data_IF_887215351457
#
_entry.id   IF_887215351457
#
_cell.length_a   1.000
_cell.length_b   1.000
_cell.length_c   1.000
_cell.angle_alpha   90.00
_cell.angle_beta   90.00
_cell.angle_gamma   90.00
#
_symmetry.space_group_name_H-M   'P 1'
#
loop_
_entity.id
_entity.type
_entity.pdbx_description
1 polymer ?
#
# COMPACT_ATOMS: atom_id res chain seq x y z
N UNK A 1 59.05 -13.92 16.88
CA UNK A 1 57.76 -14.20 17.57
C UNK A 1 56.26 -13.83 16.75
N UNK A 2 55.97 -14.15 15.36
CA UNK A 2 55.04 -13.90 14.53
C UNK A 2 53.63 -14.02 15.09
N UNK A 3 52.44 -13.08 15.05
CA UNK A 3 51.02 -13.50 15.71
C UNK A 3 50.78 -13.87 14.21
N UNK A 4 50.35 -14.96 13.95
CA UNK A 4 49.56 -15.17 13.03
C UNK A 4 48.14 -14.84 13.41
N UNK A 5 47.60 -13.74 12.44
CA UNK A 5 45.82 -13.75 12.81
C UNK A 5 45.05 -14.65 11.66
N UNK A 6 43.92 -15.32 11.78
CA UNK A 6 43.42 -16.14 10.85
C UNK A 6 42.48 -15.57 10.30
N UNK A 7 42.35 -15.80 9.15
CA UNK A 7 41.15 -15.42 7.98
C UNK A 7 40.02 -15.70 8.13
N UNK A 8 38.87 -14.49 8.06
CA UNK A 8 37.57 -14.14 8.21
C UNK A 8 37.14 -14.68 7.26
N UNK A 9 36.95 -15.79 7.02
CA UNK A 9 35.62 -16.28 5.96
C UNK A 9 34.12 -15.96 6.70
N UNK A 10 33.25 -14.98 5.81
CA UNK A 10 32.19 -15.13 5.71
C UNK A 10 31.55 -14.80 3.99
N UNK A 11 31.89 -16.07 3.57
CA UNK A 11 30.37 -15.86 2.28
C UNK A 11 29.55 -16.13 2.72
N UNK A 12 28.44 -15.62 2.65
CA UNK A 12 27.30 -15.82 2.94
C UNK A 12 26.48 -16.33 1.70
N UNK A 13 26.18 -17.81 1.29
CA UNK A 13 25.06 -18.40 0.35
C UNK A 13 24.23 -18.07 -0.02
N UNK A 14 24.18 -17.30 -0.82
CA UNK A 14 22.66 -16.71 -1.47
C UNK A 14 22.01 -17.86 -1.78
N UNK A 15 21.38 -18.90 -2.20
CA UNK A 15 20.85 -20.17 -2.00
C UNK A 15 20.01 -20.57 -0.64
N UNK A 16 19.43 -19.77 0.21
CA UNK A 16 18.40 -20.24 1.02
C UNK A 16 17.01 -19.98 0.60
N UNK A 17 16.84 -20.52 -0.87
CA UNK A 17 15.76 -21.08 -0.70
C UNK A 17 14.57 -22.02 0.27
N UNK A 18 14.16 -21.43 1.08
CA UNK A 18 12.95 -22.23 1.83
C UNK A 18 12.61 -23.03 1.03
N UNK A 19 12.50 -24.49 1.12
CA UNK A 19 12.12 -25.78 0.63
C UNK A 19 10.93 -25.52 1.45
N UNK A 20 9.77 -25.29 0.97
CA UNK A 20 8.68 -26.06 1.93
C UNK A 20 8.41 -27.24 2.56
N UNK A 21 9.63 -28.29 3.59
CA UNK A 21 8.91 -28.85 3.90
C UNK A 21 7.79 -29.79 4.46
N UNK A 22 7.11 -30.87 3.57
CA UNK A 22 6.47 -31.44 4.19
C UNK A 22 6.78 -31.98 5.70
N UNK A 23 5.94 -30.99 6.73
CA UNK A 23 6.29 -31.69 8.22
C UNK A 23 4.94 -31.63 8.51
N UNK A 24 4.61 -32.57 8.81
CA UNK A 24 3.42 -33.38 9.35
C UNK A 24 2.78 -32.59 10.41
N UNK A 25 1.66 -31.98 10.12
CA UNK A 25 0.63 -31.92 11.18
C UNK A 25 -0.92 -32.04 10.16
N UNK A 26 -1.16 -33.15 10.22
CA UNK A 26 -2.75 -33.23 9.18
C UNK A 26 -4.17 -31.77 9.94
N UNK A 27 -3.74 -30.39 9.83
CA UNK A 27 -4.93 -29.63 10.09
C UNK A 27 -5.22 -29.27 8.69
N UNK A 28 -6.52 -29.89 8.51
CA UNK A 28 -7.25 -29.89 7.37
C UNK A 28 -6.74 -28.01 6.73
N UNK A 29 -6.40 -27.27 6.36
CA UNK A 29 -6.06 -26.15 5.82
C UNK A 29 -7.35 -25.75 4.71
N UNK A 30 -8.19 -25.16 5.81
CA UNK A 30 -9.12 -24.80 5.73
C UNK A 30 -9.65 -24.08 4.78
N UNK A 31 -9.66 -23.59 3.60
CA UNK A 31 -10.00 -22.15 2.62
C UNK A 31 -10.38 -21.34 3.11
N UNK A 32 -9.53 -19.66 2.56
CA UNK A 32 -10.48 -19.04 3.27
C UNK A 32 -11.73 -18.75 1.72
N UNK A 33 -12.62 -18.27 3.18
CA UNK A 33 -14.06 -18.46 2.55
C UNK A 33 -14.44 -16.38 3.18
N UNK A 34 -15.81 -16.68 1.90
CA UNK A 34 -16.48 -15.10 2.37
C UNK A 34 -17.00 -15.30 3.90
N UNK A 35 -16.92 -16.10 4.34
CA UNK A 35 -17.22 -16.34 6.50
C UNK A 35 -16.20 -15.60 7.02
N UNK A 36 -14.87 -16.44 6.21
CA UNK A 36 -13.34 -15.45 6.90
C UNK A 36 -13.86 -14.23 6.49
N UNK A 37 -13.62 -13.66 5.25
CA UNK A 37 -13.55 -12.20 5.81
C UNK A 37 -14.78 -11.47 6.44
N UNK A 38 -15.66 -12.16 6.67
CA UNK A 38 -16.90 -11.77 7.90
C UNK A 38 -16.41 -11.57 9.06
N UNK A 39 -15.68 -12.79 9.52
CA UNK A 39 -15.01 -12.82 10.61
C UNK A 39 -13.79 -11.08 10.78
N UNK A 40 -13.15 -11.25 9.54
CA UNK A 40 -11.91 -10.26 9.32
C UNK A 40 -13.02 -8.93 9.48
N UNK A 41 -13.52 -8.51 9.13
CA UNK A 41 -14.54 -7.43 9.41
C UNK A 41 -14.71 -6.53 10.58
N UNK A 42 -15.31 -7.97 11.05
CA UNK A 42 -15.75 -7.87 13.30
C UNK A 42 -14.31 -7.23 13.91
N UNK A 43 -13.60 -7.18 12.95
CA UNK A 43 -12.52 -6.44 14.05
C UNK A 43 -12.47 -5.04 13.88
N UNK A 44 -12.65 -3.71 14.97
CA UNK A 44 -12.14 -2.72 14.88
C UNK A 44 -10.79 -2.40 15.26
N UNK A 45 -9.82 -2.13 14.04
CA UNK A 45 -8.52 -2.56 14.18
C UNK A 45 -7.47 -0.81 14.46
N UNK A 46 -8.10 0.01 14.48
CA UNK A 46 -6.82 1.29 14.91
C UNK A 46 -5.42 0.87 15.15
N UNK A 47 -4.51 1.47 14.48
CA UNK A 47 -3.22 1.24 14.94
C UNK A 47 -2.99 1.30 16.30
N UNK A 48 -1.60 0.69 17.14
CA UNK A 48 -1.76 -0.04 18.48
C UNK A 48 -2.44 -1.13 18.81
N UNK A 49 -3.90 -0.69 18.43
CA UNK A 49 -4.66 -1.45 19.44
C UNK A 49 -4.72 -2.71 19.79
N UNK A 50 -5.16 -3.77 20.70
CA UNK A 50 -5.41 -5.24 20.97
C UNK A 50 -6.07 -5.64 19.96
N UNK A 51 -6.93 -5.11 19.18
CA UNK A 51 -7.86 -5.98 18.24
C UNK A 51 -6.91 -5.84 17.11
N UNK A 52 -6.36 -5.09 16.52
CA UNK A 52 -5.28 -5.23 15.31
C UNK A 52 -4.25 -6.09 15.88
N UNK A 53 -3.77 -6.02 16.93
CA UNK A 53 -2.79 -7.40 17.06
C UNK A 53 -3.42 -8.79 17.33
N UNK A 54 -4.62 -9.06 17.95
CA UNK A 54 -5.56 -10.28 17.77
C UNK A 54 -6.13 -10.87 16.38
N UNK A 55 -6.06 -9.99 15.49
CA UNK A 55 -6.65 -9.88 14.28
C UNK A 55 -4.92 -10.10 13.03
N UNK A 56 -4.02 -9.98 13.50
CA UNK A 56 -2.73 -9.65 12.79
C UNK A 56 -2.61 -11.49 13.39
N UNK A 57 -2.54 -11.60 14.51
CA UNK A 57 -2.18 -13.14 15.38
C UNK A 57 -2.97 -14.02 14.42
N UNK A 58 -4.43 -13.77 14.12
CA UNK A 58 -5.20 -14.74 13.85
C UNK A 58 -5.22 -14.61 11.91
N UNK A 59 -5.16 -14.10 10.86
CA UNK A 59 -5.07 -13.73 10.10
C UNK A 59 -3.85 -13.82 9.12
N UNK A 60 -2.61 -12.64 9.81
CA UNK A 60 -1.69 -12.41 9.27
C UNK A 60 -0.39 -13.92 9.55
N UNK A 61 -0.05 -13.86 10.97
CA UNK A 61 1.17 -14.30 11.47
C UNK A 61 1.05 -16.02 11.40
N UNK A 62 -0.10 -16.93 11.00
CA UNK A 62 0.31 -18.12 10.64
C UNK A 62 -0.09 -18.77 8.97
N UNK A 63 0.02 -17.23 8.31
CA UNK A 63 0.53 -16.98 6.44
C UNK A 63 1.62 -16.74 6.56
N UNK A 64 2.02 -15.40 6.93
CA UNK A 64 3.49 -14.52 6.73
C UNK A 64 4.21 -14.51 7.69
N UNK A 65 4.28 -15.51 8.83
CA UNK A 65 5.74 -15.64 10.19
C UNK A 65 4.93 -14.27 10.90
N UNK A 66 6.74 -13.74 11.66
CA UNK A 66 6.71 -13.07 12.87
C UNK A 66 6.66 -11.57 11.44
N UNK A 67 5.96 -10.10 11.96
CA UNK A 67 6.20 -9.47 10.71
C UNK A 67 7.84 -8.65 10.99
N UNK A 68 7.98 -7.66 10.42
CA UNK A 68 9.62 -6.67 10.56
C UNK A 68 9.19 -6.11 11.57
N UNK A 69 10.32 -4.80 12.08
CA UNK A 69 10.55 -4.63 13.48
C UNK A 69 9.66 -3.00 13.29
N UNK A 70 8.61 -2.77 11.81
CA UNK A 70 7.87 -1.29 12.70
C UNK A 70 6.40 -2.27 12.53
N UNK A 71 6.14 -3.43 11.92
CA UNK A 71 4.76 -4.48 11.96
C UNK A 71 4.31 -4.46 10.66
N UNK A 72 5.00 -4.73 9.84
CA UNK A 72 4.84 -4.86 8.58
C UNK A 72 4.58 -6.94 8.09
N UNK A 73 3.76 -7.09 7.33
CA UNK A 73 3.75 -8.39 7.33
C UNK A 73 4.39 -8.88 6.06
N UNK A 74 5.05 -9.85 5.41
CA UNK A 74 5.76 -9.66 4.46
C UNK A 74 6.23 -10.80 3.94
N UNK A 75 5.40 -11.57 2.62
CA UNK A 75 5.74 -13.36 2.33
C UNK A 75 6.24 -12.98 0.54
N UNK A 76 7.33 -13.60 0.48
CA UNK A 76 7.91 -13.86 -1.29
C UNK A 76 7.63 -15.22 -1.31
N UNK A 77 6.38 -15.20 -2.54
CA UNK A 77 6.05 -16.27 -3.20
C UNK A 77 6.94 -16.53 -4.34
N UNK A 78 7.81 -17.82 -4.54
CA UNK A 78 8.16 -17.84 -6.27
C UNK A 78 9.29 -17.06 -6.42
N UNK A 79 9.76 -16.01 -7.31
CA UNK A 79 11.12 -15.09 -7.56
C UNK A 79 10.13 -14.20 -8.69
N UNK A 80 9.04 -13.19 -7.27
CA UNK A 80 8.09 -12.84 -8.42
C UNK A 80 8.71 -10.96 -8.51
N UNK A 81 7.94 -10.71 -9.91
CA UNK A 81 8.27 -9.36 -10.27
C UNK A 81 7.25 -8.12 -10.06
N UNK A 82 6.47 -8.60 -9.26
CA UNK A 82 5.26 -8.00 -8.78
C UNK A 82 5.28 -7.83 -7.47
N UNK A 83 4.83 -7.05 -6.71
CA UNK A 83 4.56 -6.64 -5.21
C UNK A 83 3.11 -6.29 -4.87
N UNK A 84 2.05 -7.34 -4.09
CA UNK A 84 0.66 -7.12 -3.99
C UNK A 84 0.64 -6.56 -2.59
N UNK A 85 0.09 -5.14 -2.66
CA UNK A 85 -0.18 -4.46 -1.33
C UNK A 85 -1.53 -4.08 -0.81
N UNK A 86 -1.36 -4.28 1.00
CA UNK A 86 -2.92 -3.86 1.76
C UNK A 86 -2.27 -3.32 3.17
N UNK A 87 -3.12 -2.86 3.82
CA UNK A 87 -2.92 -2.63 5.02
C UNK A 87 -3.77 -3.17 6.40
N UNK A 88 -3.74 -3.51 7.60
CA UNK A 88 -4.11 -4.05 8.82
C UNK A 88 -4.53 -3.27 9.75
N UNK A 89 -4.55 -1.88 9.67
CA UNK A 89 -4.91 -0.72 10.38
C UNK A 89 -6.17 -0.28 9.50
N UNK A 90 -7.02 0.17 10.48
CA UNK A 90 -8.40 0.79 9.94
C UNK A 90 -8.87 1.55 10.67
N UNK A 91 -9.42 3.20 10.01
CA UNK A 91 -10.19 4.86 10.75
C UNK A 91 -10.99 3.97 12.09
N UNK A 92 -11.44 3.09 12.63
CA UNK A 92 -12.40 2.86 13.67
C UNK A 92 -11.61 3.67 14.95
N UNK A 93 -13.09 3.98 15.76
CA UNK A 93 -12.45 5.31 16.92
C UNK A 93 -11.99 4.50 17.68
N UNK A 94 -12.59 3.02 17.72
CA UNK A 94 -11.99 2.40 19.01
C UNK A 94 -11.84 1.22 18.52
N UNK A 95 -10.84 0.37 19.32
CA UNK A 95 -10.69 -0.86 18.90
C UNK A 95 -11.48 -2.13 19.45
N UNK A 96 -11.63 -2.74 19.13
CA UNK A 96 -13.03 -4.13 19.63
C UNK A 96 -13.39 -5.37 18.47
N UNK A 97 -14.56 -5.35 18.61
CA UNK A 97 -15.09 -6.42 18.33
C UNK A 97 -16.62 -5.91 17.64
N UNK A 98 -16.87 -5.32 15.56
CA UNK A 98 -18.12 -4.79 15.71
C UNK A 98 -19.19 -6.37 14.92
N UNK A 99 -20.45 -5.83 14.99
CA UNK A 99 -21.54 -6.93 13.97
C UNK A 99 -21.33 -6.55 12.46
N UNK A 100 -20.68 -7.35 12.09
CA UNK A 100 -21.59 -6.86 10.29
C UNK A 100 -22.87 -7.75 10.07
N UNK A 101 -23.43 -6.70 9.30
CA UNK A 101 -24.83 -7.18 8.97
C UNK A 101 -24.31 -7.31 7.00
N UNK A 102 -25.20 -8.10 6.81
CA UNK A 102 -25.24 -8.57 5.23
C UNK A 102 -26.55 -8.11 5.25
N UNK A 103 -27.33 -7.22 4.06
CA UNK A 103 -28.39 -6.72 3.78
C UNK A 103 -28.94 -7.71 2.35
N UNK A 104 -29.89 -7.29 2.20
CA UNK A 104 -30.51 -8.32 0.76
C UNK A 104 -30.29 -8.27 -0.94
N UNK A 105 -29.11 -7.32 -0.68
CA UNK A 105 -28.37 -6.87 -1.68
C UNK A 105 -26.68 -7.25 -2.17
N UNK A 106 -26.84 -8.03 -0.90
CA UNK A 106 -25.24 -8.92 -1.06
C UNK A 106 -24.27 -8.24 -0.54
N UNK A 107 -24.51 -6.89 0.23
CA UNK A 107 -23.49 -6.05 0.68
C UNK A 107 -23.52 -6.26 2.29
N UNK A 108 -22.20 -6.08 3.01
CA UNK A 108 -21.55 -5.75 4.12
C UNK A 108 -21.47 -4.49 4.93
N UNK A 109 -22.16 -4.47 5.81
CA UNK A 109 -22.03 -3.30 6.31
C UNK A 109 -22.00 -2.90 7.75
N UNK A 110 -22.22 -1.93 8.52
CA UNK A 110 -22.34 -1.76 10.26
C UNK A 110 -23.04 -1.24 10.27
N UNK A 111 -23.20 -1.16 11.99
CA UNK A 111 -23.37 0.27 13.14
C UNK A 111 -22.44 1.01 12.98
N UNK A 112 -21.68 0.78 13.12
CA UNK A 112 -20.06 1.25 13.84
C UNK A 112 -20.01 2.85 13.14
N UNK A 113 -18.62 3.66 13.84
CA UNK A 113 -18.46 4.46 12.39
C UNK A 113 -17.61 4.13 11.18
N UNK A 114 -17.44 3.44 10.71
CA UNK A 114 -16.89 2.65 9.94
C UNK A 114 -16.78 0.84 9.76
N UNK A 115 -17.35 0.21 8.93
CA UNK A 115 -16.95 -1.34 8.27
C UNK A 115 -15.67 -1.40 8.70
N UNK A 116 -14.32 -0.78 7.86
CA UNK A 116 -13.35 -1.24 7.86
C UNK A 116 -12.73 -2.46 6.75
N UNK A 117 -13.68 -2.13 6.02
CA UNK A 117 -13.01 -2.64 4.24
C UNK A 117 -12.20 -2.15 3.56
N UNK A 118 -12.22 -1.09 3.95
CA UNK A 118 -10.62 -0.59 4.09
C UNK A 118 -9.95 -0.73 4.98
N UNK A 119 -8.77 -1.71 4.44
CA UNK A 119 -8.20 -2.22 3.73
C UNK A 119 -8.46 -3.77 4.13
N UNK A 120 -9.41 -4.45 4.64
CA UNK A 120 -9.72 -5.73 4.95
C UNK A 120 -9.77 -6.27 3.88
N UNK A 121 -10.51 -5.98 2.80
CA UNK A 121 -10.79 -6.24 1.56
C UNK A 121 -9.38 -6.69 0.70
N UNK A 122 -8.26 -5.77 1.03
CA UNK A 122 -7.02 -6.12 -0.18
C UNK A 122 -5.99 -7.40 0.75
N UNK A 123 -6.24 -7.13 2.30
CA UNK A 123 -5.73 -8.20 2.96
C UNK A 123 -6.48 -10.07 2.61
N UNK A 124 -7.61 -9.36 2.63
CA UNK A 124 -8.68 -11.36 2.05
C UNK A 124 -7.94 -11.77 0.68
N UNK A 125 -8.03 -10.76 -0.37
CA UNK A 125 -7.81 -11.18 -1.90
C UNK A 125 -6.49 -11.71 -1.89
N UNK A 126 -5.57 -11.01 -1.00
CA UNK A 126 -4.05 -11.42 -0.83
C UNK A 126 -3.89 -12.61 -0.29
N UNK A 127 -4.53 -13.05 0.82
CA UNK A 127 -4.69 -14.59 1.23
C UNK A 127 -5.18 -15.43 0.57
N UNK A 128 -6.13 -15.43 -0.19
CA UNK A 128 -6.82 -15.94 -1.28
C UNK A 128 -5.99 -16.28 -2.17
N UNK A 129 -5.16 -15.58 -2.69
CA UNK A 129 -4.19 -15.26 -3.95
C UNK A 129 -2.76 -16.32 -3.60
N UNK A 130 -2.42 -16.34 -1.75
CA UNK A 130 -1.32 -16.74 -1.47
C UNK A 130 -1.68 -18.16 -1.47
N UNK A 131 -2.83 -18.60 -1.21
CA UNK A 131 -3.04 -19.90 -1.05
C UNK A 131 -3.59 -20.67 -2.01
N UNK A 132 -4.22 -19.58 -3.39
CA UNK A 132 -4.33 -20.34 -4.70
C UNK A 132 -2.71 -21.04 -5.60
N UNK A 133 -1.54 -20.16 -4.99
CA UNK A 133 0.28 -20.49 -5.00
C UNK A 133 0.48 -19.54 -6.04
N UNK A 134 -0.41 -17.86 -5.88
CA UNK A 134 0.05 -16.75 -7.14
C UNK A 134 1.23 -16.51 -6.74
N UNK A 135 2.00 -16.47 -7.77
CA UNK A 135 3.98 -16.08 -7.18
C UNK A 135 3.86 -14.33 -7.28
N UNK A 136 4.09 -13.97 -6.29
CA UNK A 136 4.18 -12.41 -5.84
C UNK A 136 4.77 -12.06 -4.60
N UNK A 137 5.57 -10.98 -4.19
CA UNK A 137 5.95 -10.42 -2.84
C UNK A 137 4.58 -10.11 -2.52
N UNK A 138 4.11 -10.23 -1.19
CA UNK A 138 3.00 -9.89 -0.81
C UNK A 138 3.04 -8.87 0.74
N UNK A 139 2.80 -8.13 0.71
CA UNK A 139 3.28 -6.74 1.96
C UNK A 139 1.44 -6.56 2.07
N UNK A 140 1.50 -6.84 4.11
CA UNK A 140 0.67 -6.02 4.60
C UNK A 140 0.99 -5.04 5.68
N UNK A 141 0.93 -3.82 4.97
CA UNK A 141 1.66 -2.96 5.89
C UNK A 141 0.84 -2.61 7.31
N UNK A 142 1.24 -2.23 7.93
CA UNK A 142 0.97 -1.38 9.72
C UNK A 142 1.10 -0.31 9.02
N UNK A 143 0.14 0.60 10.06
CA UNK A 143 -0.18 2.30 10.02
C UNK A 143 -0.45 3.20 8.77
N UNK A 144 -1.45 2.89 7.88
CA UNK A 144 -1.23 3.39 6.33
C UNK A 144 -2.28 4.77 7.10
N UNK A 145 -3.31 4.37 7.76
CA UNK A 145 -4.53 5.23 7.84
C UNK A 145 -3.38 6.87 9.42
N UNK A 146 -2.44 6.03 9.26
CA UNK A 146 -1.89 6.97 10.01
C UNK A 146 -0.52 7.77 9.43
N UNK A 147 -0.28 7.54 8.04
CA UNK A 147 0.00 8.34 7.22
C UNK A 147 1.28 7.43 6.52
N UNK A 148 1.07 6.40 5.95
CA UNK A 148 2.14 5.40 5.74
C UNK A 148 3.26 4.81 5.96
N UNK A 149 3.31 4.87 7.92
CA UNK A 149 4.26 4.43 8.63
C UNK A 149 5.13 3.14 7.65
N UNK A 150 3.94 2.55 7.79
CA UNK A 150 4.63 1.31 7.84
C UNK A 150 5.58 0.62 6.14
N UNK A 151 5.04 1.30 4.97
CA UNK A 151 5.68 1.39 3.51
C UNK A 151 6.85 2.86 3.67
N UNK A 152 6.77 3.61 4.61
CA UNK A 152 7.58 4.39 4.21
C UNK A 152 9.13 3.58 5.20
N UNK A 153 8.70 2.78 6.37
CA UNK A 153 10.04 2.65 7.16
C UNK A 153 10.61 1.30 6.17
N UNK A 154 9.52 0.62 4.95
CA UNK A 154 10.29 -0.44 3.95
C UNK A 154 11.05 0.38 3.02
N UNK A 155 10.49 1.62 2.39
CA UNK A 155 11.16 2.78 1.46
C UNK A 155 12.45 3.01 2.15
N UNK A 156 13.08 3.64 3.72
CA UNK A 156 13.93 3.93 3.65
C UNK A 156 14.70 3.22 4.30
N UNK A 157 14.35 1.99 4.99
CA UNK A 157 15.43 1.32 5.95
C UNK A 157 15.59 -0.20 5.59
N UNK A 158 14.94 -0.74 4.84
CA UNK A 158 14.83 -2.51 4.02
C UNK A 158 14.29 -2.31 2.47
N UNK A 159 14.77 -1.02 1.64
CA UNK A 159 14.70 -1.17 0.57
C UNK A 159 14.63 -2.02 -0.46
N UNK A 160 15.62 -3.39 0.18
CA UNK A 160 15.94 -4.56 -0.34
C UNK A 160 15.12 -5.98 -0.41
N UNK A 161 13.75 -5.34 0.59
CA UNK A 161 12.22 -5.98 0.46
C UNK A 161 11.78 -5.93 -0.96
N UNK A 162 12.30 -4.97 -1.76
CA UNK A 162 11.34 -4.76 -3.13
C UNK A 162 12.55 -5.33 -4.03
N UNK A 163 13.22 -6.01 -3.74
CA UNK A 163 14.63 -6.08 -4.96
C UNK A 163 14.22 -7.04 -6.38
N UNK A 164 14.24 -6.39 -7.52
CA UNK A 164 13.70 -7.55 -8.45
C UNK A 164 12.59 -6.97 -8.55
N UNK A 165 11.29 -6.26 -8.09
CA UNK A 165 9.95 -5.78 -7.92
C UNK A 165 9.92 -4.79 -9.60
N UNK A 166 8.92 -4.78 -10.21
CA UNK A 166 8.81 -4.12 -11.15
C UNK A 166 7.57 -3.32 -11.23
N UNK A 167 6.12 -4.20 -10.56
CA UNK A 167 5.14 -3.84 -10.49
C UNK A 167 4.60 -3.82 -8.79
N UNK A 168 4.25 -2.60 -8.56
CA UNK A 168 3.42 -2.65 -6.62
C UNK A 168 1.52 -2.29 -7.16
N UNK A 169 0.93 -3.49 -6.54
CA UNK A 169 -0.68 -3.09 -6.89
C UNK A 169 -1.12 -2.75 -5.27
N UNK A 170 -1.79 -1.82 -4.86
CA UNK A 170 -2.27 -1.61 -4.11
C UNK A 170 -4.03 -2.28 -4.39
N UNK A 171 -4.72 -3.49 -3.07
CA UNK A 171 -6.17 -3.48 -2.91
C UNK A 171 -6.68 -2.40 -2.20
N UNK A 172 -6.48 -1.17 -2.93
CA UNK A 172 -6.63 -0.23 -1.58
C UNK A 172 -7.78 1.02 -2.13
N UNK A 173 -8.71 0.94 -3.23
CA UNK A 173 -9.33 1.54 -4.13
C UNK A 173 -10.86 1.14 -4.02
N UNK A 174 -11.45 1.86 -3.16
CA UNK A 174 -12.84 1.73 -3.69
C UNK A 174 -13.75 1.88 -5.12
N UNK A 175 -14.98 1.85 -5.17
CA UNK A 175 -15.12 1.38 -6.79
C UNK A 175 -15.50 0.25 -7.16
N UNK A 176 -15.18 -0.12 -8.62
CA UNK A 176 -15.52 -1.20 -9.21
C UNK A 176 -14.52 -1.25 -10.05
N UNK A 177 -14.23 -0.62 -10.71
CA UNK A 177 -13.09 -0.19 -12.09
C UNK A 177 -12.09 0.93 -12.11
N UNK A 178 -11.25 1.83 -11.42
CA UNK A 178 -10.48 2.37 -11.13
C UNK A 178 -9.09 1.66 -11.27
N UNK A 179 -8.10 1.63 -12.31
CA UNK A 179 -6.52 1.41 -11.80
C UNK A 179 -5.90 2.89 -11.80
N UNK A 180 -5.58 3.25 -10.31
CA UNK A 180 -4.94 4.66 -10.43
C UNK A 180 -3.81 4.66 -11.14
N UNK A 181 -3.36 5.64 -12.11
CA UNK A 181 -2.17 6.20 -12.46
C UNK A 181 -1.78 7.19 -12.09
N UNK A 182 -2.31 8.07 -11.05
CA UNK A 182 -1.74 9.09 -10.60
C UNK A 182 -2.00 9.33 -8.74
N UNK A 183 -1.02 9.07 -8.00
CA UNK A 183 -1.47 9.27 -6.78
C UNK A 183 -0.97 10.71 -6.84
N UNK A 184 -1.84 11.63 -5.08
CA UNK A 184 -1.56 13.03 -5.06
C UNK A 184 -0.82 14.00 -6.27
N UNK A 185 -1.74 13.88 -7.37
CA UNK A 185 -1.37 14.09 -8.64
C UNK A 185 -0.06 13.92 -9.26
N UNK A 186 0.44 13.38 -8.97
CA UNK A 186 2.04 12.26 -9.05
C UNK A 186 2.13 11.31 -9.96
N UNK A 187 2.11 10.98 -11.34
CA UNK A 187 1.98 9.77 -12.35
C UNK A 187 3.04 8.83 -11.71
N UNK A 188 2.05 8.01 -10.97
CA UNK A 188 2.84 6.54 -10.23
C UNK A 188 2.74 5.41 -11.38
N UNK A 189 1.86 4.83 -12.34
CA UNK A 189 2.19 4.09 -13.42
C UNK A 189 2.08 4.93 -14.98
N UNK A 190 2.24 3.90 -16.04
CA UNK A 190 2.07 4.56 -17.26
C UNK A 190 0.78 3.57 -17.66
N UNK A 191 0.32 4.19 -18.95
CA UNK A 191 -0.89 4.22 -18.99
C UNK A 191 -0.81 2.64 -19.91
N UNK A 192 0.11 2.11 -20.49
CA UNK A 192 0.53 0.71 -20.82
C UNK A 192 0.14 -0.26 -19.58
N UNK A 193 1.03 -0.06 -18.38
CA UNK A 193 1.13 -0.78 -17.41
C UNK A 193 -0.49 -1.05 -17.33
N UNK A 194 -1.44 0.25 -17.25
CA UNK A 194 -2.99 0.36 -16.67
C UNK A 194 -3.37 -0.68 -17.42
N UNK A 195 -3.29 -0.34 -19.17
CA UNK A 195 -4.20 -1.29 -19.91
C UNK A 195 -3.71 -2.71 -19.67
N UNK A 196 -3.05 -2.58 -19.95
CA UNK A 196 -2.21 -4.36 -19.36
C UNK A 196 -2.52 -5.08 -18.48
N UNK A 197 -2.84 -4.20 -17.32
CA UNK A 197 -3.67 -4.82 -16.08
C UNK A 197 -4.76 -4.87 -16.31
N UNK A 198 -5.68 -4.01 -16.82
CA UNK A 198 -7.10 -4.30 -17.22
C UNK A 198 -6.90 -5.62 -18.04
N UNK A 199 -6.76 -5.78 -18.91
CA UNK A 199 -6.69 -6.80 -19.95
C UNK A 199 -6.24 -8.34 -19.05
N UNK A 200 -5.59 -8.09 -18.05
CA UNK A 200 -5.42 -9.66 -17.65
C UNK A 200 -6.66 -9.90 -16.03
N UNK A 201 -6.64 -8.90 -15.33
CA UNK A 201 -7.48 -8.70 -14.53
C UNK A 201 -8.91 -9.19 -15.40
N UNK A 202 -9.56 -9.10 -16.37
CA UNK A 202 -10.86 -9.17 -17.22
C UNK A 202 -12.26 -8.76 -16.93
N UNK A 203 -11.77 -7.75 -15.97
CA UNK A 203 -12.58 -6.44 -15.27
C UNK A 203 -13.24 -5.71 -16.30
N UNK A 204 -13.96 -4.42 -16.27
CA UNK A 204 -14.09 -3.45 -16.94
C UNK A 204 -13.48 -2.56 -15.75
N UNK A 205 -11.95 -2.43 -15.68
CA UNK A 205 -11.17 -1.86 -15.33
C UNK A 205 -10.40 -0.57 -16.07
N UNK A 206 -10.59 0.54 -16.14
CA UNK A 206 -10.34 1.63 -16.63
C UNK A 206 -9.13 2.51 -15.88
N UNK A 207 -7.98 3.05 -16.60
CA UNK A 207 -7.34 4.29 -16.14
C UNK A 207 -8.16 5.36 -15.02
N UNK A 208 -7.69 5.74 -14.43
CA UNK A 208 -7.75 6.53 -13.39
C UNK A 208 -6.94 7.61 -12.81
N UNK A 209 -6.98 9.15 -12.99
CA UNK A 209 -5.91 9.94 -12.53
C UNK A 209 -6.17 10.20 -11.15
N UNK A 210 -7.17 10.08 -10.88
CA UNK A 210 -7.61 10.70 -9.29
C UNK A 210 -7.32 9.80 -8.09
N UNK A 211 -6.32 9.72 -8.14
CA UNK A 211 -5.92 8.89 -7.06
C UNK A 211 -5.19 9.56 -5.94
N UNK A 212 -5.77 9.36 -4.38
CA UNK A 212 -5.37 9.51 -3.32
C UNK A 212 -4.15 8.80 -2.99
N UNK A 213 -3.37 9.64 -1.73
CA UNK A 213 -2.24 8.72 -1.66
C UNK A 213 -2.76 7.40 -0.85
N UNK A 214 -1.66 6.10 -1.08
CA UNK A 214 -1.72 4.90 0.02
C UNK A 214 -0.13 4.30 -0.37
N UNK A 215 -0.07 2.89 0.47
CA UNK A 215 1.43 2.51 0.64
C UNK A 215 2.35 2.26 -1.12
N UNK A 216 1.15 1.84 -1.95
CA UNK A 216 2.12 1.93 -3.18
C UNK A 216 2.73 3.43 -3.54
N UNK A 217 2.32 4.41 -2.99
CA UNK A 217 2.96 5.44 -3.68
C UNK A 217 4.40 5.71 -2.67
N UNK A 218 4.29 5.25 -1.62
CA UNK A 218 5.78 5.32 -1.16
C UNK A 218 7.08 4.50 -2.43
N UNK A 219 6.59 3.97 -2.88
CA UNK A 219 7.32 2.92 -3.65
C UNK A 219 7.33 3.97 -5.31
N UNK A 220 7.21 4.65 -5.12
CA UNK A 220 7.42 5.07 -6.63
C UNK A 220 8.52 5.36 -6.86
N UNK A 221 9.48 6.04 -6.26
CA UNK A 221 10.69 6.47 -7.14
C UNK A 221 11.93 5.39 -6.97
N UNK A 222 11.22 3.35 -6.18
CA UNK A 222 11.78 2.80 -6.53
C UNK A 222 11.66 1.29 -7.43
N UNK A 223 9.74 1.45 -7.67
CA UNK A 223 9.55 0.57 -8.31
C UNK A 223 8.69 1.38 -9.29
N UNK A 224 8.94 0.59 -10.64
CA UNK A 224 8.59 0.92 -12.20
C UNK A 224 7.18 1.58 -12.17
N UNK A 225 6.20 0.50 -11.47
CA UNK A 225 4.57 0.81 -12.03
C UNK A 225 4.03 0.68 -10.37
N UNK A 226 3.68 2.05 -9.86
CA UNK A 226 3.21 1.64 -8.55
C UNK A 226 1.46 2.44 -8.65
N UNK A 227 0.05 1.31 -8.67
CA UNK A 227 -1.03 1.56 -8.45
C UNK A 227 -1.78 1.44 -7.17
N UNK A 228 -3.23 1.81 -7.39
CA UNK A 228 -4.29 1.01 -6.57
C UNK A 228 -5.34 0.74 -7.03
N UNK A 229 -6.12 0.07 -6.98
CA UNK A 229 -7.15 -0.66 -8.02
C UNK A 229 -8.09 -0.83 -7.02
N UNK A 230 -9.74 -0.47 -7.33
CA UNK A 230 -11.25 -0.79 -7.03
C UNK A 230 -11.69 -2.20 -6.45
N UNK A 231 -11.85 -2.46 -5.48
CA UNK A 231 -12.15 -3.69 -4.69
C UNK A 231 -13.30 -3.65 -4.03
N UNK A 232 -14.05 -2.65 -4.48
CA UNK A 232 -15.92 -2.82 -4.38
C UNK A 232 -16.32 -2.78 -2.89
N UNK A 233 -15.33 -1.96 -1.97
CA UNK A 233 -15.76 -1.14 -0.97
C UNK A 233 -16.28 0.37 -1.41
N UNK A 234 -17.42 1.16 -0.32
CA UNK A 234 -17.89 2.45 -1.11
C UNK A 234 -17.99 3.01 0.34
N UNK A 235 -18.06 4.58 0.20
CA UNK A 235 -17.96 5.26 1.36
C UNK A 235 -17.61 4.66 2.62
N UNK A 236 -15.83 4.69 2.37
CA UNK A 236 -15.11 4.66 3.53
C UNK A 236 -14.57 5.47 4.53
N UNK A 237 -14.45 5.32 5.56
CA UNK A 237 -14.00 6.04 6.35
C UNK A 237 -15.54 7.15 6.87
N UNK A 238 -16.79 6.12 6.60
CA UNK A 238 -17.97 6.88 7.16
C UNK A 238 -18.74 5.52 7.74
N UNK A 239 -19.79 6.03 8.27
CA UNK A 239 -21.05 4.88 8.34
C UNK A 239 -21.43 4.31 7.73
N UNK A 240 -21.75 4.53 6.62
CA UNK A 240 -22.20 4.22 5.38
C UNK A 240 -21.06 2.95 4.78
N UNK A 241 -20.14 3.34 5.08
CA UNK A 241 -19.02 1.98 4.64
C UNK A 241 -19.65 0.95 4.09
N UNK A 242 -19.21 0.39 2.97
CA UNK A 242 -20.07 -1.03 2.81
C UNK A 242 -19.03 -1.83 1.77
N UNK A 243 -19.60 -3.09 1.44
CA UNK A 243 -18.97 -4.25 0.75
C UNK A 243 -19.59 -4.75 -0.11
N UNK A 244 -19.27 -4.50 -1.66
CA UNK A 244 -20.16 -5.63 -2.19
C UNK A 244 -19.62 -7.15 -2.60
N UNK A 245 -20.21 -7.73 -1.78
CA UNK A 245 -19.25 -9.04 -1.63
C UNK A 245 -19.40 -10.13 -2.77
N UNK A 246 -20.46 -10.25 -3.98
CA UNK A 246 -20.46 -10.49 -4.82
C UNK A 246 -19.40 -10.03 -6.19
N UNK A 247 -18.96 -8.73 -6.17
CA UNK A 247 -17.42 -8.15 -6.47
C UNK A 247 -16.49 -8.45 -6.14
N UNK A 248 -16.48 -8.45 -4.35
CA UNK A 248 -15.39 -9.54 -3.84
C UNK A 248 -14.88 -10.23 -4.95
N UNK A 249 -16.23 -11.70 -4.99
CA UNK A 249 -15.25 -12.75 -5.23
C UNK A 249 -14.89 -12.36 -6.69
N UNK A 250 -15.81 -12.03 -7.40
CA UNK A 250 -15.06 -11.40 -8.72
C UNK A 250 -13.85 -11.38 -8.76
N UNK A 251 -13.38 -10.02 -8.00
CA UNK A 251 -11.86 -9.87 -8.18
C UNK A 251 -11.05 -10.42 -7.62
N UNK A 252 -11.51 -11.35 -6.78
CA UNK A 252 -10.35 -12.52 -5.86
C UNK A 252 -10.34 -13.53 -7.16
N UNK A 253 -11.09 -14.28 -7.72
CA UNK A 253 -10.86 -15.27 -8.31
C UNK A 253 -10.20 -14.50 -9.98
N UNK A 254 -10.26 -13.31 -10.25
CA UNK A 254 -10.14 -12.30 -11.30
C UNK A 254 -8.08 -12.62 -11.11
N UNK A 255 -8.26 -11.91 -9.72
CA UNK A 255 -6.51 -11.69 -9.31
C UNK A 255 -5.82 -13.00 -9.46
N UNK A 256 -6.92 -14.32 -9.26
CA UNK A 256 -5.80 -15.67 -9.03
C UNK A 256 -6.04 -15.90 -10.00
N UNK A 257 -6.50 -15.92 -11.59
CA UNK A 257 -6.50 -16.55 -12.66
C UNK A 257 -5.42 -15.67 -13.34
N UNK A 258 -5.22 -14.38 -12.99
CA UNK A 258 -4.46 -13.43 -14.05
C UNK A 258 -2.56 -14.10 -14.40
N UNK A 259 -2.46 -13.93 -15.40
CA UNK A 259 -1.74 -13.95 -15.63
C UNK A 259 -0.49 -12.88 -15.46
N UNK A 260 0.03 -12.67 -14.36
CA UNK A 260 1.04 -11.48 -14.27
C UNK A 260 1.99 -11.13 -14.74
N UNK A 261 2.67 -12.22 -15.36
CA UNK A 261 3.60 -12.12 -16.06
C UNK A 261 3.57 -11.04 -17.45
N UNK A 262 2.29 -10.80 -17.96
CA UNK A 262 2.12 -9.98 -18.95
C UNK A 262 1.90 -8.55 -18.82
N UNK A 263 2.05 -7.82 -17.57
CA UNK A 263 2.36 -6.86 -17.23
C UNK A 263 3.16 -5.90 -18.12
N UNK A 264 3.19 -4.95 -18.58
CA UNK A 264 3.88 -4.01 -19.59
C UNK A 264 4.49 -2.99 -18.55
N UNK A 265 5.69 -3.32 -18.54
CA UNK A 265 6.45 -2.07 -17.44
C UNK A 265 7.24 -1.38 -18.55
N UNK A 266 6.46 0.48 -18.21
CA UNK A 266 7.32 1.33 -19.06
C UNK A 266 7.72 2.39 -18.39
N UNK A 267 7.04 2.88 -17.36
CA UNK A 267 7.65 3.67 -16.37
C UNK A 267 9.08 3.36 -16.43
N UNK A 268 9.87 4.59 -15.71
CA UNK A 268 11.25 4.63 -15.19
C UNK A 268 11.63 5.59 -13.78
N UNK A 269 11.36 4.95 -12.82
CA UNK A 269 11.29 6.11 -11.60
C UNK A 269 12.34 6.61 -11.24
N UNK A 270 13.82 6.53 -12.03
CA UNK A 270 14.59 7.50 -11.89
C UNK A 270 14.74 8.46 -12.50
N UNK A 271 13.03 8.47 -13.55
CA UNK A 271 13.44 9.88 -14.53
C UNK A 271 11.83 10.39 -14.20
N UNK A 272 12.17 12.17 -13.95
CA UNK A 272 10.83 11.99 -13.48
C UNK A 272 9.89 12.48 -14.62
N UNK A 273 8.62 11.99 -14.35
CA UNK A 273 7.15 11.83 -15.15
C UNK A 273 7.16 13.75 -16.08
N UNK A 274 7.67 14.06 -17.33
CA UNK A 274 7.42 15.28 -17.80
C UNK A 274 5.56 15.21 -17.64
N UNK A 275 4.86 14.34 -17.11
CA UNK A 275 3.60 14.77 -17.39
C UNK A 275 2.99 15.61 -15.91
N UNK A 276 3.20 16.91 -15.78
CA UNK A 276 2.61 17.36 -15.34
C UNK A 276 0.79 18.43 -15.10
N UNK A 277 0.49 17.22 -16.33
CA UNK A 277 -0.52 17.82 -17.27
C UNK A 277 -1.89 17.03 -16.66
N UNK A 278 -1.76 17.81 -15.12
CA UNK A 278 -3.03 17.53 -14.42
C UNK A 278 -3.95 18.93 -15.35
N UNK A 279 -3.25 20.06 -15.92
CA UNK A 279 -4.37 20.93 -16.25
C UNK A 279 -4.23 21.28 -17.80
N UNK A 280 -4.52 19.84 -18.06
CA UNK A 280 -4.81 20.48 -19.86
C UNK A 280 -6.33 21.03 -19.90
N UNK A 281 -6.25 22.01 -19.65
CA UNK A 281 -7.69 22.80 -20.17
C UNK A 281 -7.15 23.29 -22.04
N UNK A 282 -7.94 22.52 -22.95
CA UNK A 282 -7.87 23.07 -23.87
C UNK A 282 -7.57 24.72 -24.29
N UNK A 283 -6.71 25.03 -23.95
CA UNK A 283 -6.27 26.63 -24.36
C UNK A 283 -5.01 26.60 -25.15
N UNK A 284 -4.88 26.77 -26.13
CA UNK A 284 -3.29 27.44 -27.01
C UNK A 284 -2.20 27.38 -25.91
N UNK A 285 -1.15 27.28 -26.41
CA UNK A 285 0.31 27.08 -26.48
C UNK A 285 0.98 28.39 -25.48
N UNK A 286 1.04 28.12 -24.66
CA UNK A 286 2.06 29.02 -23.57
C UNK A 286 2.99 28.50 -23.33
N UNK A 287 4.19 29.03 -24.14
CA UNK A 287 5.40 28.83 -24.11
C UNK A 287 6.10 29.33 -22.34
N UNK A 288 6.80 27.86 -21.90
CA UNK A 288 7.53 28.05 -21.38
C UNK A 288 7.98 29.25 -20.53
N UNK A 289 8.22 30.07 -20.23
CA UNK A 289 8.40 30.66 -19.38
C UNK A 289 9.10 30.32 -17.81
N UNK A 290 10.24 30.10 -17.70
CA UNK A 290 11.23 30.24 -16.54
C UNK A 290 10.15 30.34 -14.61
N UNK A 291 9.98 29.36 -14.33
CA UNK A 291 10.01 29.20 -13.06
C UNK A 291 9.38 30.54 -12.16
N UNK A 292 7.67 30.27 -12.22
CA UNK A 292 7.42 31.22 -11.30
C UNK A 292 7.64 30.95 -9.66
N UNK A 293 7.85 31.61 -9.06
CA UNK A 293 8.63 31.57 -7.70
C UNK A 293 7.10 31.69 -6.34
N UNK A 294 6.19 31.92 -6.98
CA UNK A 294 4.58 32.10 -6.41
C UNK A 294 4.22 30.27 -6.05
N UNK A 295 4.80 29.96 -5.16
CA UNK A 295 4.27 28.92 -4.31
C UNK A 295 3.47 30.04 -2.90
N UNK A 296 2.21 29.53 -3.25
CA UNK A 296 1.29 30.59 -2.15
C UNK A 296 1.83 29.84 -0.93
N UNK A 297 3.30 30.34 -0.39
CA UNK A 297 3.63 30.18 0.80
C UNK A 297 3.28 30.99 1.81
N UNK A 298 2.42 30.46 2.67
CA UNK A 298 2.04 31.42 3.68
C UNK A 298 2.97 31.96 4.74
N UNK A 299 2.90 33.43 4.96
CA UNK A 299 4.26 34.33 5.48
C UNK A 299 4.14 33.87 6.67
N UNK A 300 2.98 33.96 7.26
CA UNK A 300 1.91 33.64 8.56
C UNK A 300 2.57 32.23 9.39
N UNK A 301 2.95 31.05 8.56
CA UNK A 301 3.57 29.99 8.99
C UNK A 301 4.82 30.02 8.83
N UNK A 302 5.33 30.60 7.98
CA UNK A 302 7.11 31.12 8.43
C UNK A 302 7.04 31.29 9.56
N UNK A 303 6.64 32.56 10.28
CA UNK A 303 6.91 33.28 11.11
C UNK A 303 6.38 32.52 12.18
N UNK A 304 5.57 31.77 12.03
CA UNK A 304 4.80 30.55 13.36
C UNK A 304 5.74 29.64 13.56
N UNK A 305 6.52 28.96 12.43
CA UNK A 305 8.02 28.07 12.74
C UNK A 305 9.03 28.53 13.39
N UNK A 306 9.37 29.75 13.16
CA UNK A 306 10.51 30.97 13.47
C UNK A 306 10.30 31.17 14.81
N UNK A 307 8.78 31.24 15.15
CA UNK A 307 8.81 31.89 16.67
C UNK A 307 8.23 30.44 17.47
N UNK A 308 8.14 29.47 17.22
CA UNK A 308 7.71 28.17 18.06
C UNK A 308 8.67 26.81 17.39
N UNK A 309 9.77 27.04 17.24
CA UNK A 309 10.29 25.81 16.36
C UNK A 309 10.02 24.25 17.48
N UNK A 310 10.37 24.55 18.33
CA UNK A 310 10.30 23.43 20.09
C UNK A 310 8.74 22.56 19.70
N UNK A 311 7.49 23.69 19.74
CA UNK A 311 6.43 23.20 19.60
C UNK A 311 5.95 22.61 18.33
N UNK A 312 6.72 23.42 16.79
CA UNK A 312 6.38 22.61 15.71
C UNK A 312 7.11 21.43 15.73
N UNK A 313 7.92 20.81 16.26
CA UNK A 313 9.01 20.16 16.23
C UNK A 313 8.46 18.71 16.83
N UNK A 314 7.83 19.18 18.18
CA UNK A 314 6.90 18.15 18.97
C UNK A 314 5.50 17.79 18.30
N UNK A 315 5.22 19.04 17.25
CA UNK A 315 3.87 17.88 16.52
C UNK A 315 4.70 17.31 15.59
N UNK A 316 5.48 17.51 14.91
CA UNK A 316 6.07 16.70 13.97
C UNK A 316 6.50 15.55 14.26
N UNK A 317 7.12 15.33 15.51
CA UNK A 317 7.26 14.26 15.76
C UNK A 317 6.10 13.10 16.65
N UNK A 318 5.09 14.17 17.22
CA UNK A 318 3.51 13.73 17.88
C UNK A 318 2.84 12.66 16.55
N UNK A 319 3.16 13.44 15.20
CA UNK A 319 2.54 12.77 13.71
C UNK A 319 3.86 11.63 13.24
N UNK A 320 4.73 11.45 13.87
CA UNK A 320 5.57 10.44 13.81
C UNK A 320 6.94 9.96 12.15
N UNK A 321 6.73 11.89 12.34
CA UNK A 321 8.48 12.75 12.19
C UNK A 321 9.37 12.51 12.77
N UNK A 322 10.64 11.42 12.11
CA UNK A 322 11.65 11.45 12.50
C UNK A 322 12.68 12.79 11.98
N UNK A 323 14.21 12.50 12.47
CA UNK A 323 15.05 13.84 11.75
C UNK A 323 15.27 13.39 10.17
N UNK A 324 15.65 12.16 10.25
CA UNK A 324 15.90 11.30 9.12
C UNK A 324 14.51 11.68 7.87
N UNK A 325 13.25 11.52 8.37
CA UNK A 325 12.39 11.70 7.28
C UNK A 325 12.29 12.91 6.63
N UNK A 326 12.50 13.97 8.12
CA UNK A 326 12.26 15.26 7.64
C UNK A 326 13.36 15.98 7.03
N UNK A 327 14.79 15.44 7.18
CA UNK A 327 15.78 15.67 6.32
C UNK A 327 15.60 15.50 4.89
N UNK A 328 15.01 14.02 4.37
CA UNK A 328 14.68 13.27 3.52
C UNK A 328 13.68 14.68 2.97
N UNK A 329 12.34 14.80 3.08
CA UNK A 329 11.40 16.00 2.82
C UNK A 329 11.92 16.91 2.32
N UNK A 330 13.02 17.59 3.10
CA UNK A 330 13.29 19.05 3.26
C UNK A 330 14.23 18.82 2.46
N UNK A 331 14.94 17.93 1.78
CA UNK A 331 16.23 17.97 0.46
C UNK A 331 15.28 17.94 -0.48
N UNK A 332 14.33 17.37 -0.55
CA UNK A 332 12.86 17.82 -2.39
C UNK A 332 12.59 19.43 -2.00
N UNK A 333 11.90 19.77 -0.90
CA UNK A 333 11.98 21.40 -1.32
C UNK A 333 13.21 22.44 -1.69
N UNK A 334 14.34 21.80 -1.02
CA UNK A 334 15.73 22.54 -1.69
C UNK A 334 15.81 22.47 -3.19
N UNK A 335 15.70 21.27 -3.69
CA UNK A 335 16.04 21.08 -4.81
C UNK A 335 14.54 21.46 -5.83
N UNK A 336 13.75 22.25 -5.59
CA UNK A 336 12.46 22.85 -6.09
C UNK A 336 11.40 21.77 -6.10
N UNK A 337 11.45 20.81 -5.29
CA UNK A 337 10.10 19.89 -5.11
C UNK A 337 9.26 20.37 -4.12
N UNK A 338 8.21 20.71 -4.38
CA UNK A 338 7.29 20.95 -3.21
C UNK A 338 6.04 20.09 -3.00
N UNK A 339 6.06 18.88 -1.92
CA UNK A 339 5.07 17.98 -1.97
C UNK A 339 3.36 18.92 -1.89
N UNK A 340 2.74 18.80 -2.62
CA UNK A 340 1.20 19.51 -2.54
C UNK A 340 0.67 18.68 -0.84
N UNK A 341 0.46 19.75 -0.61
CA UNK A 341 -0.65 19.22 0.78
C UNK A 341 -1.77 18.93 0.13
N UNK A 342 -2.21 17.94 -0.02
CA UNK A 342 -4.00 17.39 -0.09
C UNK A 342 -4.38 17.97 0.86
N UNK A 343 -5.85 19.55 0.98
CA UNK A 343 -6.46 19.33 1.90
C UNK A 343 -7.68 18.08 1.71
#
# INVERSE_FOLDING_TARGET
MEIKTPPVENELDPTVGISVSKGKSDKEYQMMTTQNYIEMLSYMRPEGTKAQRKFCNRFLLPVFGEPDDRGNYILRVGNPTVAFMSHHDTVHRNGGMQKVIINDNNFATTTENCLGADCTTGVYIMLRMIEAGVEGLYIVHTAEEVGCRGSSYIVYHTPEVVDGIQAAVSFDRYGYNSIITHQSGVRTCSEQFSDSLADILQCDYKSDRYGSYTDSNEYRGIIPECTNISVGYFDQHSKKESQDLDFLEIITDSCINADWSKLEICRNPSKPSADWDLFDTDTDKATYSEYDEDVDFDPDMEQLIAERPKSVAILLQSHGYDVNELEYALSFVRDGYYPQSGN
#
